data_IF_016434728471
#
_entry.id   IF_016434728471
#
_cell.length_a   1.000
_cell.length_b   1.000
_cell.length_c   1.000
_cell.angle_alpha   90.00
_cell.angle_beta   90.00
_cell.angle_gamma   90.00
#
_symmetry.space_group_name_H-M   'P 1'
#
loop_
_entity.id
_entity.type
_entity.pdbx_description
1 polymer ?
#
# COMPACT_ATOMS: atom_id res chain seq x y z
N UNK A 1 8.30 12.43 -19.24
CA UNK A 1 8.24 11.02 -18.30
C UNK A 1 9.33 10.29 -17.46
N UNK A 2 9.05 10.56 -15.86
CA UNK A 2 10.12 10.34 -14.48
C UNK A 2 10.49 8.60 -14.73
N UNK A 3 9.41 8.21 -14.48
CA UNK A 3 9.17 6.86 -13.52
C UNK A 3 8.23 6.14 -14.13
N UNK A 4 8.30 4.63 -14.68
CA UNK A 4 7.41 4.14 -14.30
C UNK A 4 7.90 2.45 -13.42
N UNK A 5 6.64 1.94 -12.89
CA UNK A 5 6.95 0.49 -12.17
C UNK A 5 7.50 -0.66 -13.24
N UNK A 6 8.11 -1.31 -12.62
CA UNK A 6 8.24 -2.77 -13.53
C UNK A 6 6.95 -3.31 -14.08
N UNK A 7 5.77 -3.52 -13.19
CA UNK A 7 4.91 -3.89 -13.59
C UNK A 7 3.95 -3.07 -14.68
N UNK A 8 3.56 -1.59 -14.87
CA UNK A 8 3.77 -0.71 -15.48
C UNK A 8 4.04 -0.75 -16.67
N UNK A 9 5.62 -0.94 -16.92
CA UNK A 9 6.19 -0.80 -18.08
C UNK A 9 6.02 -2.38 -18.64
N UNK A 10 5.93 -3.26 -17.88
CA UNK A 10 5.40 -4.43 -18.96
C UNK A 10 3.88 -4.63 -18.84
N UNK A 11 2.92 -3.96 -18.38
CA UNK A 11 1.60 -3.60 -19.30
C UNK A 11 1.82 -2.49 -20.63
N UNK A 12 2.27 -1.59 -20.36
CA UNK A 12 2.75 -1.08 -21.61
C UNK A 12 3.42 -1.80 -23.02
N UNK A 13 4.52 -2.81 -22.22
CA UNK A 13 4.93 -3.58 -23.66
C UNK A 13 4.87 -4.11 -23.97
N UNK A 14 3.39 -4.74 -23.86
CA UNK A 14 2.53 -5.83 -23.81
C UNK A 14 1.30 -5.58 -24.75
N UNK A 15 0.82 -4.46 -24.18
CA UNK A 15 -0.37 -4.27 -24.87
C UNK A 15 -0.42 -2.84 -25.39
N UNK A 16 0.39 -2.12 -25.66
CA UNK A 16 1.08 -0.83 -26.03
C UNK A 16 0.12 0.50 -25.30
N UNK A 17 -1.25 0.28 -25.35
CA UNK A 17 -1.63 1.19 -24.86
C UNK A 17 -3.12 0.88 -23.52
N UNK A 18 -3.56 1.74 -22.96
CA UNK A 18 -4.48 1.30 -21.34
C UNK A 18 -5.93 2.27 -21.82
N UNK A 19 -6.69 1.84 -21.30
CA UNK A 19 -8.27 2.72 -21.22
C UNK A 19 -8.37 3.57 -19.92
N UNK A 20 -8.65 4.85 -19.95
CA UNK A 20 -8.77 5.84 -19.05
C UNK A 20 -10.11 5.33 -18.16
N UNK A 21 -9.81 4.68 -16.91
CA UNK A 21 -10.97 4.49 -16.32
C UNK A 21 -11.51 5.05 -14.66
N UNK A 22 -10.47 5.59 -14.59
CA UNK A 22 -10.80 6.46 -13.41
C UNK A 22 -10.19 8.05 -13.26
N UNK A 23 -10.91 9.30 -13.34
CA UNK A 23 -9.68 10.70 -13.22
C UNK A 23 -9.69 11.61 -11.79
N UNK A 24 -8.64 12.38 -11.51
CA UNK A 24 -8.71 12.90 -10.36
C UNK A 24 -8.26 14.30 -10.83
N UNK A 25 -7.46 14.96 -9.74
CA UNK A 25 -6.93 16.23 -10.28
C UNK A 25 -5.54 16.66 -10.79
N UNK A 26 -4.60 15.42 -10.27
CA UNK A 26 -3.24 14.87 -10.46
C UNK A 26 -2.96 13.64 -11.62
N UNK A 27 -4.13 12.92 -11.18
CA UNK A 27 -3.45 11.47 -11.61
C UNK A 27 -4.87 10.94 -12.30
N UNK A 28 -4.81 9.89 -13.18
CA UNK A 28 -5.93 9.06 -13.87
C UNK A 28 -5.41 7.60 -13.82
N UNK A 29 -6.29 6.51 -13.70
CA UNK A 29 -6.00 5.37 -14.06
C UNK A 29 -6.29 4.53 -15.05
N UNK A 30 -5.35 4.06 -15.49
CA UNK A 30 -5.51 3.17 -16.97
C UNK A 30 -5.99 1.43 -16.62
N UNK A 31 -6.97 1.39 -17.32
CA UNK A 31 -7.40 -0.26 -17.26
C UNK A 31 -6.69 -1.04 -18.49
N UNK A 32 -6.34 -2.20 -18.80
CA UNK A 32 -5.63 -2.42 -19.44
C UNK A 32 -6.36 -3.67 -20.13
N UNK A 33 -6.06 -4.56 -21.51
CA UNK A 33 -6.74 -5.41 -21.56
C UNK A 33 -7.13 -6.74 -21.15
N UNK A 34 -5.84 -6.81 -20.55
CA UNK A 34 -5.34 -8.06 -19.16
C UNK A 34 -6.38 -7.79 -18.01
N UNK A 35 -7.00 -6.72 -17.49
CA UNK A 35 -6.99 -6.27 -16.00
C UNK A 35 -6.41 -5.93 -15.62
N UNK A 36 -4.67 -5.37 -16.10
CA UNK A 36 -4.06 -4.74 -15.14
C UNK A 36 -4.18 -3.49 -14.89
N UNK A 37 -4.09 -3.00 -14.42
CA UNK A 37 -4.53 -1.14 -13.81
C UNK A 37 -2.92 -0.57 -13.45
N UNK A 38 -2.52 0.82 -14.38
CA UNK A 38 -1.78 1.91 -13.97
C UNK A 38 -2.62 3.34 -13.45
N UNK A 39 -1.57 3.95 -12.24
CA UNK A 39 -1.99 5.39 -11.83
C UNK A 39 -0.85 6.07 -13.20
N UNK A 40 -1.42 7.35 -13.37
CA UNK A 40 -0.76 7.50 -14.31
C UNK A 40 -1.09 9.13 -13.48
N UNK A 41 0.34 10.06 -13.31
CA UNK A 41 0.46 11.61 -12.12
C UNK A 41 1.78 12.26 -12.37
N UNK A 42 1.41 12.86 -12.09
CA UNK A 42 2.78 14.12 -12.06
C UNK A 42 3.56 13.49 -10.86
N UNK A 43 4.70 14.45 -10.43
CA UNK A 43 5.55 13.75 -8.85
C UNK A 43 4.27 13.61 -7.52
N UNK A 44 3.39 14.30 -7.53
CA UNK A 44 2.99 13.96 -6.39
C UNK A 44 2.29 12.88 -5.96
N UNK A 45 1.89 11.70 -6.89
CA UNK A 45 1.58 10.51 -6.60
C UNK A 45 2.42 9.68 -6.08
N UNK A 46 3.80 10.56 -6.16
CA UNK A 46 4.96 9.42 -6.08
C UNK A 46 5.40 7.69 -6.44
N UNK A 47 6.56 6.96 -5.85
CA UNK A 47 6.78 6.11 -7.09
C UNK A 47 5.41 5.14 -6.32
N UNK A 48 5.63 3.87 -7.25
CA UNK A 48 4.65 2.63 -6.55
C UNK A 48 4.18 1.69 -7.44
N UNK A 49 4.27 0.70 -7.07
CA UNK A 49 3.95 -0.67 -7.92
C UNK A 49 3.22 -0.15 -8.85
N UNK A 50 1.84 0.44 -8.85
CA UNK A 50 0.88 0.63 -9.84
C UNK A 50 1.32 1.99 -10.91
N UNK A 51 2.19 2.83 -10.13
CA UNK A 51 2.25 4.25 -10.42
C UNK A 51 3.34 4.38 -11.94
N UNK A 52 3.13 5.31 -12.82
CA UNK A 52 3.44 6.23 -13.69
C UNK A 52 3.86 7.83 -13.83
N UNK A 53 4.87 8.62 -13.20
CA UNK A 53 5.14 9.38 -12.74
C UNK A 53 5.46 10.04 -14.72
N UNK A 54 4.74 11.60 -14.83
CA UNK A 54 4.68 11.77 -16.08
C UNK A 54 4.77 13.55 -15.94
N UNK A 55 6.33 14.10 -16.82
CA UNK A 55 6.43 15.57 -16.55
C UNK A 55 5.43 16.38 -16.69
N UNK A 56 5.05 16.28 -18.02
CA UNK A 56 3.52 17.52 -18.55
C UNK A 56 2.01 16.07 -18.50
N UNK A 57 1.89 16.25 -16.63
CA UNK A 57 0.46 15.96 -16.44
C UNK A 57 -0.90 16.81 -17.58
N UNK A 58 -1.62 15.98 -18.30
CA UNK A 58 -2.47 16.66 -18.67
C UNK A 58 -3.75 15.48 -18.46
N UNK A 59 -4.89 16.57 -17.71
CA UNK A 59 -6.22 15.42 -17.37
C UNK A 59 -6.76 14.40 -18.94
N UNK A 60 -6.92 13.57 -18.98
CA UNK A 60 -7.58 12.87 -20.24
C UNK A 60 -9.38 12.70 -19.97
N UNK A 61 -9.99 12.73 -20.79
CA UNK A 61 -11.37 12.04 -20.55
C UNK A 61 -11.12 10.63 -20.29
N UNK A 62 -12.73 10.10 -19.63
CA UNK A 62 -12.98 8.81 -19.39
C UNK A 62 -13.44 8.15 -20.63
N UNK A 63 -12.70 6.77 -20.74
CA UNK A 63 -12.71 6.06 -21.89
C UNK A 63 -11.50 6.33 -23.26
N UNK A 64 -10.52 7.86 -22.79
CA UNK A 64 -9.57 7.58 -23.49
C UNK A 64 -8.49 6.88 -23.73
N UNK A 65 -7.98 6.59 -25.11
CA UNK A 65 -6.91 5.46 -25.12
C UNK A 65 -5.06 6.64 -24.68
N UNK A 66 -4.78 5.94 -24.16
CA UNK A 66 -3.75 6.35 -23.54
C UNK A 66 -1.99 5.41 -23.47
N UNK A 67 -1.14 5.46 -24.73
CA UNK A 67 -0.26 4.96 -24.23
C UNK A 67 1.42 5.96 -23.54
N UNK A 68 1.76 5.22 -22.89
CA UNK A 68 3.05 5.91 -22.78
C UNK A 68 3.91 5.18 -23.24
N UNK A 69 5.54 6.07 -23.63
CA UNK A 69 6.52 5.22 -23.65
C UNK A 69 7.41 5.01 -22.53
N UNK A 70 8.60 3.93 -22.76
CA UNK A 70 9.08 4.31 -20.95
C UNK A 70 9.69 4.54 -20.87
N UNK A 71 10.28 5.25 -19.88
CA UNK A 71 11.44 5.58 -19.43
C UNK A 71 12.35 5.26 -18.50
N UNK A 72 12.29 5.72 -17.38
CA UNK A 72 13.45 4.49 -16.24
C UNK A 72 12.37 4.16 -15.45
N UNK A 73 12.98 2.88 -15.09
CA UNK A 73 11.83 1.33 -14.52
C UNK A 73 12.26 1.46 -13.17
N UNK A 74 11.37 2.10 -12.22
CA UNK A 74 11.63 1.90 -10.66
C UNK A 74 11.12 0.47 -10.07
N UNK A 75 11.72 0.49 -9.39
CA UNK A 75 11.71 -0.98 -8.36
C UNK A 75 12.19 -0.10 -6.74
N UNK A 76 11.36 -1.03 -5.63
CA UNK A 76 11.76 -0.66 -4.31
C UNK A 76 13.08 -1.01 -4.28
N UNK A 77 13.60 -0.19 -3.28
CA UNK A 77 14.86 -0.54 -3.04
C UNK A 77 14.69 -2.43 -2.00
N UNK A 78 16.12 -2.41 -1.33
CA UNK A 78 16.28 -3.68 -0.54
C UNK A 78 16.05 -3.03 0.84
N UNK A 79 14.99 -3.65 1.57
CA UNK A 79 15.46 -3.45 2.62
C UNK A 79 16.52 -3.98 3.90
N UNK A 80 17.22 -2.71 4.22
CA UNK A 80 18.65 -3.56 5.79
C UNK A 80 18.00 -3.20 7.00
N UNK A 81 17.70 -4.42 7.52
CA UNK A 81 17.63 -4.21 8.86
C UNK A 81 19.03 -4.28 9.38
N UNK A 82 19.70 -2.97 9.68
CA UNK A 82 20.65 -2.98 10.29
C UNK A 82 20.96 -2.32 12.23
N UNK A 83 19.47 -2.68 12.66
CA UNK A 83 19.12 -2.33 13.74
C UNK A 83 18.30 -2.66 14.76
N UNK A 84 17.87 -2.43 15.80
CA UNK A 84 16.43 -3.01 16.59
C UNK A 84 16.03 -1.74 16.00
N UNK A 85 14.23 -2.03 15.67
CA UNK A 85 12.86 -0.85 14.94
C UNK A 85 13.01 -0.10 16.22
N UNK A 86 13.35 1.27 15.83
CA UNK A 86 12.97 2.42 16.62
C UNK A 86 11.00 2.66 16.63
N UNK A 87 10.73 1.80 17.44
CA UNK A 87 8.83 2.21 17.24
C UNK A 87 8.50 3.50 18.05
N UNK A 88 9.54 3.86 18.78
CA UNK A 88 9.32 5.07 19.76
C UNK A 88 9.10 6.29 19.48
N UNK A 89 10.41 6.46 18.12
CA UNK A 89 10.76 7.70 17.46
C UNK A 89 9.11 7.90 16.61
N UNK A 90 9.06 6.91 15.95
CA UNK A 90 8.13 6.84 14.89
C UNK A 90 6.74 7.01 15.36
N UNK A 91 6.43 6.55 16.82
CA UNK A 91 5.37 7.41 17.63
C UNK A 91 5.12 8.54 17.88
N UNK A 92 6.42 8.91 18.60
CA UNK A 92 6.64 10.19 19.16
C UNK A 92 6.65 11.83 17.44
N UNK A 93 6.81 11.03 16.54
CA UNK A 93 6.91 11.96 15.30
C UNK A 93 5.45 11.80 14.87
N UNK A 94 4.22 10.45 14.54
CA UNK A 94 3.20 10.28 14.19
C UNK A 94 2.28 11.05 15.13
N UNK A 95 2.43 11.38 16.50
CA UNK A 95 1.25 12.10 17.09
C UNK A 95 0.59 12.99 16.67
N UNK A 96 1.05 14.32 15.72
CA UNK A 96 1.11 15.27 15.34
C UNK A 96 0.45 15.14 14.03
N UNK A 97 1.23 14.15 13.42
CA UNK A 97 0.88 13.87 11.75
C UNK A 97 -0.11 12.61 10.90
N UNK A 98 -0.70 11.49 12.10
CA UNK A 98 -1.51 10.23 11.63
C UNK A 98 -2.71 11.46 11.59
N UNK A 99 -2.93 11.01 10.40
CA UNK A 99 -4.61 11.79 10.51
C UNK A 99 -5.62 10.44 10.94
N UNK A 100 -6.58 11.82 11.00
CA UNK A 100 -7.64 11.19 12.26
C UNK A 100 -8.60 10.27 11.70
N UNK A 101 -8.89 9.64 10.08
CA UNK A 101 -9.31 9.17 9.71
C UNK A 101 -8.47 7.83 8.81
N UNK A 102 -9.37 6.73 8.84
CA UNK A 102 -8.83 5.93 8.23
C UNK A 102 -7.98 4.80 9.34
N UNK A 103 -6.98 4.32 9.23
CA UNK A 103 -6.43 3.41 10.12
C UNK A 103 -4.75 4.14 10.52
N UNK A 104 -4.33 4.74 9.92
CA UNK A 104 -3.33 5.95 10.11
C UNK A 104 -3.15 6.30 11.67
N UNK A 105 -4.11 6.25 12.49
CA UNK A 105 -4.66 6.67 13.77
C UNK A 105 -4.06 5.72 14.93
N UNK A 106 -3.88 4.50 14.51
CA UNK A 106 -3.16 3.25 15.12
C UNK A 106 -1.58 3.33 15.10
N UNK A 107 -1.09 3.98 14.53
CA UNK A 107 0.08 4.60 14.09
C UNK A 107 0.85 4.80 15.36
N UNK A 108 0.34 6.06 16.18
CA UNK A 108 0.03 7.02 17.28
C UNK A 108 -0.82 6.15 18.13
N UNK A 109 -0.83 5.26 18.08
CA UNK A 109 -1.60 4.16 18.87
C UNK A 109 -2.96 5.23 19.53
N UNK A 110 -4.02 5.60 19.08
CA UNK A 110 -5.20 6.44 18.93
C UNK A 110 -6.12 6.21 18.48
N UNK A 111 -7.97 6.03 18.71
CA UNK A 111 -8.55 5.18 17.86
C UNK A 111 -9.50 6.25 17.38
N UNK A 112 -9.99 5.70 16.39
CA UNK A 112 -10.85 6.37 15.63
C UNK A 112 -12.63 5.56 15.65
N UNK A 113 -13.21 6.32 14.93
CA UNK A 113 -14.57 5.26 14.95
C UNK A 113 -14.76 4.32 14.01
N UNK A 114 -13.54 4.23 13.07
CA UNK A 114 -13.63 2.89 11.50
C UNK A 114 -12.68 2.08 13.03
N UNK A 115 -11.48 2.25 13.16
CA UNK A 115 -10.70 1.53 14.17
C UNK A 115 -11.58 0.70 14.93
N UNK A 116 -12.29 1.40 15.94
CA UNK A 116 -13.19 1.12 17.14
C UNK A 116 -14.48 -0.02 16.17
N UNK A 117 -14.83 0.36 15.24
CA UNK A 117 -15.53 -0.70 14.43
C UNK A 117 -14.80 -1.88 14.06
N UNK A 118 -13.66 -1.81 13.46
CA UNK A 118 -12.81 -2.21 12.80
C UNK A 118 -12.27 -3.42 13.81
N UNK A 119 -12.17 -3.32 15.36
CA UNK A 119 -11.16 -4.29 16.28
C UNK A 119 -11.07 -5.58 16.40
N UNK A 120 -12.36 -5.98 16.09
CA UNK A 120 -12.66 -7.50 16.03
C UNK A 120 -11.70 -8.10 15.11
N UNK A 121 -11.85 -7.58 13.72
CA UNK A 121 -10.79 -7.72 12.56
C UNK A 121 -9.96 -7.79 12.59
N UNK A 122 -9.60 -6.49 13.23
CA UNK A 122 -7.61 -6.31 13.16
C UNK A 122 -7.21 -7.38 14.65
N UNK A 123 -7.78 -7.45 15.35
CA UNK A 123 -7.60 -8.99 16.24
C UNK A 123 -7.11 -9.71 15.63
N UNK A 124 -8.01 -10.50 14.50
CA UNK A 124 -8.58 -11.76 14.14
C UNK A 124 -6.91 -11.86 13.26
N UNK A 125 -6.50 -10.45 12.40
CA UNK A 125 -5.23 -10.40 11.81
C UNK A 125 -3.98 -10.37 12.73
N UNK A 126 -4.48 -9.83 13.74
CA UNK A 126 -2.95 -9.57 14.85
C UNK A 126 -2.75 -11.85 15.63
N UNK A 127 -3.93 -12.01 15.61
CA UNK A 127 -4.19 -13.63 16.33
C UNK A 127 -3.50 -14.44 15.36
N UNK A 128 -3.72 -14.12 13.86
CA UNK A 128 -3.50 -15.13 12.76
C UNK A 128 -1.71 -14.48 12.41
N UNK A 129 -0.94 -13.31 12.49
CA UNK A 129 0.53 -13.06 12.71
C UNK A 129 0.75 -13.84 13.84
N UNK A 130 -0.03 -13.80 14.96
CA UNK A 130 1.05 -14.25 15.67
C UNK A 130 0.79 -16.56 15.66
N UNK A 131 0.53 -16.85 14.69
CA UNK A 131 0.22 -18.35 14.09
C UNK A 131 -1.27 -18.90 14.34
N UNK A 132 -2.15 -18.19 14.90
CA UNK A 132 -3.61 -18.95 14.71
C UNK A 132 -4.07 -19.15 13.57
N UNK A 133 -5.13 -19.70 13.24
CA UNK A 133 -6.06 -20.18 11.92
C UNK A 133 -6.41 -18.57 11.91
N UNK A 134 -6.43 -18.31 10.35
CA UNK A 134 -7.03 -16.77 10.05
C UNK A 134 -8.54 -17.26 10.37
N UNK A 135 -9.18 -16.23 11.21
CA UNK A 135 -10.78 -16.18 11.31
C UNK A 135 -11.23 -15.38 10.47
N UNK A 136 -12.78 -15.50 10.26
CA UNK A 136 -13.74 -14.55 9.45
C UNK A 136 -13.69 -13.44 10.11
N UNK A 137 -13.74 -12.81 11.33
CA UNK A 137 -13.95 -11.79 11.01
C UNK A 137 -12.83 -10.67 10.46
N UNK A 138 -11.97 -11.26 10.10
CA UNK A 138 -11.28 -10.32 9.38
C UNK A 138 -11.62 -10.26 7.77
N UNK A 139 -12.44 -11.01 7.37
CA UNK A 139 -13.40 -10.52 6.34
C UNK A 139 -14.03 -9.00 6.50
N UNK A 140 -14.24 -8.49 7.54
CA UNK A 140 -14.49 -7.05 7.45
C UNK A 140 -13.36 -5.40 7.30
N UNK A 141 -12.20 -6.59 6.70
CA UNK A 141 -11.58 -5.06 6.80
C UNK A 141 -11.77 -5.29 5.32
N UNK A 142 -12.19 -6.26 4.81
CA UNK A 142 -11.91 -6.05 3.05
C UNK A 142 -13.28 -5.22 2.42
N UNK A 143 -12.60 -4.06 1.67
CA UNK A 143 -13.24 -3.02 0.89
C UNK A 143 -13.95 -2.16 2.39
N UNK A 144 -13.07 -2.00 3.94
CA UNK A 144 -13.55 -1.25 4.24
C UNK A 144 -12.50 0.22 4.32
N UNK A 145 -14.14 1.33 4.43
CA UNK A 145 -13.55 2.18 4.35
C UNK A 145 -13.94 3.17 2.93
N UNK A 146 -14.06 4.42 2.76
CA UNK A 146 -14.36 5.09 1.53
C UNK A 146 -13.07 4.76 0.66
N UNK A 147 -13.33 5.29 -0.88
CA UNK A 147 -11.88 5.23 -1.95
C UNK A 147 -12.10 3.95 -2.94
N UNK A 148 -11.12 4.52 -3.62
CA UNK A 148 -10.44 3.64 -4.19
C UNK A 148 -9.47 2.58 -4.16
N UNK A 149 -8.82 2.62 -2.74
CA UNK A 149 -8.03 2.04 -1.92
C UNK A 149 -8.49 1.95 -0.65
N UNK A 150 -9.50 1.10 -0.13
CA UNK A 150 -10.40 1.44 0.88
C UNK A 150 -9.10 1.08 2.40
N UNK A 151 -9.63 1.49 3.59
CA UNK A 151 -8.74 1.67 4.56
C UNK A 151 -7.74 0.18 4.98
N UNK A 152 -9.18 -0.65 5.18
CA UNK A 152 -9.10 -1.64 5.59
C UNK A 152 -7.82 -2.45 4.45
N UNK A 153 -8.37 -2.71 2.90
CA UNK A 153 -7.27 -3.20 2.24
C UNK A 153 -5.95 -2.73 2.00
N UNK A 154 -5.83 -1.31 2.54
CA UNK A 154 -4.53 -0.92 2.22
C UNK A 154 -3.98 -1.11 3.70
N UNK A 155 -4.03 -1.32 5.04
CA UNK A 155 -3.76 -2.41 5.83
C UNK A 155 -3.69 -3.60 5.70
N UNK A 156 -4.27 -4.01 5.08
CA UNK A 156 -4.17 -6.07 4.70
C UNK A 156 -2.81 -5.73 3.61
N UNK A 157 -2.48 -5.04 2.59
CA UNK A 157 -1.39 -4.94 1.68
C UNK A 157 -0.22 -4.62 2.76
N UNK A 158 -0.26 -3.84 3.31
CA UNK A 158 1.21 -3.48 4.90
C UNK A 158 1.42 -4.84 5.32
N UNK A 159 0.47 -5.34 5.78
CA UNK A 159 1.00 -6.81 6.22
C UNK A 159 1.51 -7.82 5.76
N UNK A 160 0.90 -7.82 4.55
CA UNK A 160 1.92 -8.01 3.37
C UNK A 160 3.30 -8.35 3.00
N UNK A 161 3.44 -7.06 3.01
CA UNK A 161 4.46 -6.06 2.55
C UNK A 161 5.41 -6.41 3.64
N UNK A 162 4.89 -6.13 4.94
CA UNK A 162 6.06 -6.81 6.56
C UNK A 162 6.74 -7.72 6.25
N UNK A 163 5.63 -9.02 6.41
CA UNK A 163 5.55 -9.93 6.39
C UNK A 163 6.36 -10.61 5.19
N UNK A 164 6.48 -9.94 3.86
CA UNK A 164 7.88 -9.94 3.19
C UNK A 164 9.40 -9.20 3.22
N UNK A 165 8.89 -8.55 4.11
CA UNK A 165 10.63 -8.02 4.70
C UNK A 165 11.31 -8.57 5.74
N UNK A 166 9.93 -9.34 6.56
CA UNK A 166 10.79 -10.24 7.75
C UNK A 166 10.48 -11.81 7.06
N UNK A 167 11.00 -12.40 6.05
CA UNK A 167 11.41 -13.22 5.03
C UNK A 167 9.78 -14.32 4.96
N UNK A 168 9.02 -13.80 5.78
CA UNK A 168 7.66 -14.52 5.65
C UNK A 168 6.73 -14.84 4.70
N UNK A 169 7.14 -14.80 3.60
CA UNK A 169 6.79 -14.53 2.11
C UNK A 169 5.38 -15.70 1.75
N UNK A 170 5.88 -16.79 2.61
CA UNK A 170 4.93 -17.98 2.38
C UNK A 170 3.15 -17.63 3.34
N UNK A 171 3.46 -16.77 4.51
CA UNK A 171 2.77 -16.41 5.03
C UNK A 171 2.00 -14.83 4.41
N UNK A 172 2.58 -13.99 3.56
CA UNK A 172 2.19 -13.01 2.82
C UNK A 172 1.40 -14.18 1.72
N UNK A 173 1.75 -14.95 1.03
CA UNK A 173 0.86 -15.77 0.20
C UNK A 173 0.17 -16.45 0.75
N UNK A 174 -0.18 -16.98 2.24
CA UNK A 174 -1.41 -17.67 2.64
C UNK A 174 -2.30 -16.65 2.96
N UNK A 175 -2.13 -15.04 3.24
CA UNK A 175 -3.19 -14.35 3.28
C UNK A 175 -3.67 -14.09 1.92
N UNK A 176 -2.65 -13.22 0.99
CA UNK A 176 -3.05 -13.76 -0.36
C UNK A 176 -4.56 -14.73 -0.89
N UNK A 177 -4.09 -15.48 -1.10
CA UNK A 177 -4.70 -16.79 -1.40
C UNK A 177 -6.09 -16.74 -0.62
N UNK A 178 -6.43 -16.25 0.25
CA UNK A 178 -7.68 -16.23 1.40
C UNK A 178 -8.15 -15.05 0.87
N UNK A 179 -7.45 -13.77 0.95
CA UNK A 179 -8.34 -12.95 0.06
C UNK A 179 -8.87 -12.76 -1.57
N UNK A 180 -8.02 -13.11 -2.20
CA UNK A 180 -7.95 -12.90 -3.44
C UNK A 180 -9.41 -13.49 -3.80
N UNK A 181 -10.42 -14.60 -3.68
CA UNK A 181 -11.22 -15.06 -4.15
C UNK A 181 -12.75 -13.66 -3.51
N UNK A 182 -12.48 -13.08 -2.53
CA UNK A 182 -13.20 -12.44 -2.01
C UNK A 182 -13.13 -11.27 -2.06
N UNK A 183 -12.59 -10.61 -3.25
CA UNK A 183 -11.77 -9.29 -3.28
C UNK A 183 -13.26 -8.91 -4.12
N UNK A 184 -13.94 -9.53 -5.29
CA UNK A 184 -14.43 -9.39 -6.46
C UNK A 184 -16.15 -8.89 -5.98
N UNK A 185 -15.78 -9.29 -4.85
CA UNK A 185 -17.56 -8.85 -4.01
C UNK A 185 -17.26 -8.28 -2.87
N UNK A 186 -16.37 -8.21 -2.06
CA UNK A 186 -16.33 -6.86 -1.04
C UNK A 186 -15.16 -5.59 -1.19
N UNK A 187 -14.85 -5.53 -2.29
CA UNK A 187 -13.56 -4.25 -2.84
C UNK A 187 -13.64 -4.59 -4.59
N UNK A 188 -13.13 -3.34 -4.89
CA UNK A 188 -13.29 -3.09 -6.18
C UNK A 188 -11.40 -3.20 -6.86
N UNK A 189 -11.28 -3.30 -8.20
CA UNK A 189 -10.54 -3.87 -9.03
C UNK A 189 -8.91 -3.09 -9.03
N UNK A 190 -9.31 -1.87 -8.38
CA UNK A 190 -7.95 -1.19 -8.38
C UNK A 190 -7.43 -0.97 -6.92
N UNK A 191 -8.03 -1.77 -5.80
CA UNK A 191 -7.63 -1.87 -4.89
C UNK A 191 -7.17 -3.76 -4.57
N UNK A 192 -7.78 -4.02 -5.37
CA UNK A 192 -7.18 -5.63 -5.94
C UNK A 192 -5.62 -5.78 -6.62
N UNK A 193 -5.78 -4.65 -7.48
CA UNK A 193 -4.34 -4.56 -8.09
C UNK A 193 -3.03 -4.20 -7.14
N UNK A 194 -3.64 -3.40 -6.15
CA UNK A 194 -2.75 -3.11 -4.85
C UNK A 194 -2.27 -4.33 -4.20
N UNK A 195 -3.55 -4.91 -3.69
CA UNK A 195 -3.28 -5.84 -3.00
C UNK A 195 -2.54 -6.93 -3.35
N UNK A 196 -2.75 -7.13 -4.64
CA UNK A 196 -1.99 -8.22 -5.84
C UNK A 196 -0.58 -7.42 -5.70
N UNK A 197 -0.22 -6.40 -5.99
CA UNK A 197 0.86 -5.81 -5.76
C UNK A 197 2.16 -5.99 -4.01
N UNK A 198 1.44 -5.60 -3.19
CA UNK A 198 1.07 -6.34 -1.83
C UNK A 198 1.86 -7.44 -1.46
N UNK A 199 0.66 -8.45 -1.96
CA UNK A 199 1.18 -9.38 -1.80
C UNK A 199 2.65 -10.74 -2.88
N UNK A 200 3.04 -9.43 -3.61
CA UNK A 200 4.71 -9.74 -4.27
C UNK A 200 5.71 -8.90 -3.25
N UNK A 201 5.07 -8.03 -2.19
CA UNK A 201 5.80 -7.46 -1.61
C UNK A 201 6.59 -5.84 -1.61
N UNK A 202 5.54 -5.80 -3.17
CA UNK A 202 5.60 -4.51 -3.19
C UNK A 202 4.68 -3.50 -2.77
N UNK A 203 4.97 -2.46 -2.73
CA UNK A 203 4.28 -0.65 -1.73
C UNK A 203 4.66 0.00 -2.10
N UNK A 204 3.88 1.34 -2.43
CA UNK A 204 4.96 2.80 -2.12
C UNK A 204 5.90 2.89 -1.82
N UNK A 205 6.96 4.24 -2.49
CA UNK A 205 8.33 4.28 -2.25
C UNK A 205 8.30 5.23 -0.70
N UNK A 206 6.80 5.39 -0.60
CA UNK A 206 7.52 6.22 1.11
C UNK A 206 6.84 5.50 2.12
N UNK A 207 6.20 4.19 1.65
CA UNK A 207 6.12 3.11 3.05
C UNK A 207 7.61 2.43 2.95
N UNK A 208 7.98 1.88 1.91
CA UNK A 208 9.37 1.47 2.09
C UNK A 208 10.29 2.47 2.66
N UNK A 209 10.91 3.90 2.20
CA UNK A 209 11.18 4.60 2.85
C UNK A 209 11.24 4.41 4.28
N UNK A 210 9.70 5.01 4.61
CA UNK A 210 9.33 4.70 6.26
C UNK A 210 9.61 3.13 6.91
N UNK A 211 9.60 2.41 6.98
CA UNK A 211 9.82 0.24 6.85
C UNK A 211 11.40 0.75 7.11
N UNK A 212 11.96 0.93 6.10
CA UNK A 212 13.59 1.01 6.08
C UNK A 212 14.34 1.92 7.22
N UNK A 213 13.45 3.28 7.56
CA UNK A 213 13.98 4.05 8.35
C UNK A 213 13.87 3.57 10.04
N UNK A 214 12.68 2.30 10.08
CA UNK A 214 12.68 2.00 11.06
C UNK A 214 13.87 1.34 11.99
N UNK A 215 14.55 0.63 11.07
CA UNK A 215 16.38 -0.19 11.37
C UNK A 215 16.78 0.92 10.87
N UNK A 216 17.07 2.14 11.04
CA UNK A 216 18.38 3.23 11.18
C UNK A 216 18.40 4.18 12.45
N UNK A 217 19.57 4.26 12.83
CA UNK A 217 20.25 4.81 14.11
C UNK A 217 19.09 6.25 14.14
N UNK A 218 19.46 6.93 12.99
CA UNK A 218 19.02 8.18 13.19
C UNK A 218 18.18 8.82 12.39
N UNK A 219 16.54 8.38 12.19
CA UNK A 219 15.89 8.85 10.97
C UNK A 219 14.98 10.39 11.47
N UNK A 220 14.80 11.15 10.32
CA UNK A 220 14.64 12.34 10.04
C UNK A 220 12.79 12.15 10.18
N UNK A 221 11.99 11.78 11.11
CA UNK A 221 11.09 10.91 11.23
C UNK A 221 9.64 12.35 10.78
N UNK A 222 10.16 13.35 10.49
CA UNK A 222 9.59 14.63 10.25
C UNK A 222 9.31 14.69 8.54
N UNK A 223 10.29 14.40 8.24
CA UNK A 223 10.34 14.09 6.28
C UNK A 223 9.99 13.06 6.30
N UNK A 224 10.16 11.90 6.89
CA UNK A 224 9.70 10.45 6.22
C UNK A 224 7.86 10.48 6.13
N UNK A 225 7.55 11.13 7.38
CA UNK A 225 5.93 11.00 7.32
C UNK A 225 5.67 11.82 6.96
N UNK A 226 5.76 12.92 6.14
CA UNK A 226 5.19 14.24 5.73
C UNK A 226 5.08 13.83 4.54
N UNK A 227 5.47 12.50 3.59
CA UNK A 227 5.41 12.22 2.27
C UNK A 227 4.62 10.94 2.37
N UNK A 228 3.93 10.54 3.57
CA UNK A 228 3.11 9.46 3.74
C UNK A 228 1.54 10.17 3.11
N UNK A 229 1.03 8.96 1.85
CA UNK A 229 -0.56 9.78 2.03
C UNK A 229 -1.69 8.82 2.53
N UNK A 230 -2.93 9.26 2.67
CA UNK A 230 -3.74 8.39 3.50
C UNK A 230 -3.50 6.95 3.86
N UNK A 231 -3.44 6.04 2.03
CA UNK A 231 -3.34 5.24 1.46
C UNK A 231 -1.98 4.49 2.28
N UNK A 232 -0.84 4.90 2.54
CA UNK A 232 0.33 4.90 2.90
C UNK A 232 0.54 4.85 4.82
N UNK A 233 -0.58 5.54 4.86
CA UNK A 233 -0.95 5.41 6.42
C UNK A 233 -1.35 4.61 7.35
N UNK A 234 -2.87 3.60 6.05
CA UNK A 234 -3.24 2.80 6.45
C UNK A 234 -2.13 1.61 6.30
N UNK A 235 -1.56 1.23 5.43
CA UNK A 235 -0.49 0.60 5.36
C UNK A 235 0.36 0.08 6.42
N UNK A 236 1.05 1.39 6.98
CA UNK A 236 1.95 1.53 7.93
C UNK A 236 1.17 1.17 8.93
N UNK A 237 -0.34 1.44 9.36
CA UNK A 237 -0.79 0.62 10.64
C UNK A 237 -0.39 -0.94 10.37
N UNK A 238 -0.90 -1.45 9.81
CA UNK A 238 -0.73 -2.91 9.33
C UNK A 238 0.34 -3.43 8.99
N UNK A 239 1.59 -2.60 8.41
CA UNK A 239 3.05 -3.29 8.58
C UNK A 239 3.57 -2.84 9.80
N UNK A 240 2.93 -2.54 10.94
CA UNK A 240 3.79 -2.14 12.40
C UNK A 240 2.85 -3.85 13.41
N UNK A 241 1.46 -3.79 12.79
CA UNK A 241 1.12 -5.09 13.75
C UNK A 241 1.75 -6.27 13.29
N UNK A 242 2.49 -5.79 11.65
CA UNK A 242 3.38 -7.63 12.22
C UNK A 242 4.78 -7.34 12.34
N UNK A 243 5.10 -6.14 12.34
CA UNK A 243 6.91 -5.91 13.06
C UNK A 243 7.10 -6.15 14.74
N UNK A 244 5.95 -5.81 15.05
CA UNK A 244 5.62 -5.45 16.53
C UNK A 244 5.31 -6.78 17.35
N UNK A 245 5.20 -7.84 16.81
CA UNK A 245 4.66 -9.32 17.14
C UNK A 245 6.20 -9.79 16.99
N UNK A 246 7.21 -9.39 15.67
CA UNK A 246 8.28 -10.16 15.85
C UNK A 246 9.21 -9.63 16.96
N UNK A 247 9.92 -11.33 17.71
CA UNK A 247 10.93 -11.24 18.65
C UNK A 247 12.31 -10.97 17.85
N UNK A 248 12.96 -9.56 18.00
CA UNK A 248 14.33 -9.91 17.85
C UNK A 248 15.33 -10.00 18.62
#
# INVERSE_FOLDING_TARGET
MHSLSAKVAGHFAARGEGEVCAVFKRSFYLRFADNGYACVGDESIGRGPLNAIVDDFASPALGDKVALSAASVWQPGSLVMSAFPDFYSLREAARSRAPTDGFGCLVARTHNALSAHAQPALDAIEEWIAGNALDARAEQLIGLGPGLTPAGDDYLGGVMVALHLLDRSAQAASLWRWLEPRLAQRSNPISAAHLAAAAAGEAHEALHDCLSSLFQREADWGTILDRLQGSSWNALAGALAVLQKQRY
#
